data_IF_322236142629
#
_entry.id   IF_322236142629
#
_cell.length_a   1.000
_cell.length_b   1.000
_cell.length_c   1.000
_cell.angle_alpha   90.00
_cell.angle_beta   90.00
_cell.angle_gamma   90.00
#
_symmetry.space_group_name_H-M   'P 1'
#
loop_
_entity.id
_entity.type
_entity.pdbx_description
1 polymer ?
#
# COMPACT_ATOMS: atom_id res chain seq x y z
N UNK A 1 -30.76 -49.99 25.15
CA UNK A 1 -29.09 -49.47 25.46
C UNK A 1 -29.53 -48.51 23.63
N UNK A 2 -29.34 -47.24 23.35
CA UNK A 2 -29.71 -46.58 22.10
C UNK A 2 -28.26 -45.76 21.92
N UNK A 3 -27.51 -45.83 21.76
CA UNK A 3 -26.23 -45.22 21.03
C UNK A 3 -26.82 -44.38 19.62
N UNK A 4 -26.95 -43.04 20.07
CA UNK A 4 -26.55 -41.58 19.21
C UNK A 4 -25.16 -41.87 18.38
N UNK A 5 -25.06 -42.61 16.95
CA UNK A 5 -23.93 -41.87 16.80
C UNK A 5 -23.41 -40.66 15.98
N UNK A 6 -23.09 -39.18 17.10
CA UNK A 6 -22.83 -38.46 16.41
C UNK A 6 -22.18 -38.07 15.23
N UNK A 7 -22.79 -38.29 14.23
CA UNK A 7 -21.83 -37.55 12.58
C UNK A 7 -21.56 -35.96 12.84
N UNK A 8 -20.38 -36.11 13.36
CA UNK A 8 -19.26 -35.00 13.25
C UNK A 8 -18.82 -34.64 11.89
N UNK A 9 -19.87 -33.78 11.16
CA UNK A 9 -19.56 -32.85 10.43
C UNK A 9 -18.21 -32.34 9.96
N UNK A 10 -17.20 -32.89 9.85
CA UNK A 10 -15.91 -32.24 9.38
C UNK A 10 -15.85 -31.26 8.34
N UNK A 11 -16.23 -29.85 9.51
CA UNK A 11 -16.38 -28.71 8.04
C UNK A 11 -14.78 -28.53 7.41
N UNK A 12 -14.69 -28.84 6.07
CA UNK A 12 -13.11 -28.45 5.58
C UNK A 12 -13.22 -27.25 5.36
N UNK A 13 -11.85 -26.60 6.55
CA UNK A 13 -11.50 -25.46 6.05
C UNK A 13 -10.59 -25.50 5.35
N UNK A 14 -11.29 -25.31 3.82
CA UNK A 14 -10.39 -24.95 2.78
C UNK A 14 -9.91 -23.23 3.16
N UNK A 15 -8.63 -23.44 2.84
CA UNK A 15 -7.66 -22.29 2.57
C UNK A 15 -8.45 -21.07 2.74
N UNK A 16 -9.35 -20.49 3.08
CA UNK A 16 -9.94 -19.25 2.32
C UNK A 16 -8.61 -18.16 2.89
N UNK A 17 -7.71 -17.60 1.66
CA UNK A 17 -6.65 -16.61 1.38
C UNK A 17 -7.38 -15.97 1.22
N UNK A 18 -8.13 -15.01 2.53
CA UNK A 18 -8.34 -13.64 3.42
C UNK A 18 -7.80 -12.61 3.15
N UNK A 19 -7.86 -11.81 2.21
CA UNK A 19 -6.85 -10.72 2.26
C UNK A 19 -7.31 -9.91 3.52
N UNK A 20 -6.57 -9.16 4.27
CA UNK A 20 -6.73 -8.78 5.54
C UNK A 20 -6.58 -7.24 5.29
N UNK A 21 -7.85 -6.55 5.18
CA UNK A 21 -8.60 -5.41 4.96
C UNK A 21 -8.17 -4.57 5.97
N UNK A 22 -7.66 -3.40 6.61
CA UNK A 22 -7.76 -2.54 7.71
C UNK A 22 -9.04 -2.12 7.93
N UNK A 23 -9.96 -2.18 8.61
CA UNK A 23 -11.26 -1.74 9.45
C UNK A 23 -11.39 -0.51 8.78
N UNK A 24 -10.59 0.90 8.88
CA UNK A 24 -11.24 2.06 8.16
C UNK A 24 -10.88 2.07 6.24
N UNK A 25 -10.18 0.89 5.95
CA UNK A 25 -10.36 0.51 4.11
C UNK A 25 -11.87 -0.01 4.16
N UNK A 26 -12.17 -0.84 5.04
CA UNK A 26 -13.64 -1.40 4.64
C UNK A 26 -14.45 -0.66 4.74
N UNK A 27 -14.37 -0.13 5.78
CA UNK A 27 -15.98 1.07 6.28
C UNK A 27 -15.72 1.91 4.71
N UNK A 28 -14.74 2.84 4.27
CA UNK A 28 -14.38 3.05 3.43
C UNK A 28 -15.10 2.73 1.89
N UNK A 29 -14.74 1.24 1.40
CA UNK A 29 -15.40 0.55 0.67
C UNK A 29 -16.93 0.27 0.67
N UNK A 30 -17.16 -0.25 2.15
CA UNK A 30 -18.90 -0.27 2.26
C UNK A 30 -19.52 1.05 1.93
N UNK A 31 -18.82 2.31 2.17
CA UNK A 31 -19.44 3.52 1.88
C UNK A 31 -19.79 3.91 0.78
N UNK A 32 -18.47 3.57 -0.15
CA UNK A 32 -18.54 3.34 -1.80
C UNK A 32 -19.68 2.84 -2.33
N UNK A 33 -19.40 1.32 -2.23
CA UNK A 33 -20.49 0.35 -2.49
C UNK A 33 -21.97 0.83 -2.15
N UNK A 34 -22.11 1.25 -1.52
CA UNK A 34 -23.71 1.42 -0.93
C UNK A 34 -24.46 3.15 -1.85
N UNK A 35 -22.95 3.71 -2.26
CA UNK A 35 -23.24 4.99 -3.21
C UNK A 35 -23.72 4.34 -4.17
N UNK A 36 -22.22 3.58 -5.44
CA UNK A 36 -22.36 3.16 -6.59
C UNK A 36 -24.01 2.14 -6.51
N UNK A 37 -24.37 1.32 -5.58
CA UNK A 37 -25.16 0.48 -5.38
C UNK A 37 -26.73 1.10 -5.27
N UNK A 38 -26.63 2.97 -5.26
CA UNK A 38 -27.90 3.57 -4.84
C UNK A 38 -28.35 4.27 -6.08
N UNK A 39 -27.54 4.37 -7.14
CA UNK A 39 -27.62 4.41 -8.42
C UNK A 39 -27.75 3.60 -9.32
N UNK A 40 -28.86 3.28 -9.56
CA UNK A 40 -29.80 2.31 -10.12
C UNK A 40 -29.82 2.07 -11.75
N UNK A 41 -28.38 1.88 -12.15
CA UNK A 41 -28.74 1.49 -13.58
C UNK A 41 -27.94 0.33 -13.91
N UNK A 42 -27.92 -0.24 -13.29
CA UNK A 42 -27.56 -1.82 -13.44
C UNK A 42 -27.35 -3.33 -11.75
N UNK A 43 -27.04 -3.97 -12.43
CA UNK A 43 -26.56 -5.29 -11.53
C UNK A 43 -25.89 -4.40 -9.87
N UNK A 44 -26.16 -5.48 -8.85
CA UNK A 44 -25.36 -4.95 -7.37
C UNK A 44 -23.87 -5.48 -7.53
N UNK A 45 -23.11 -4.43 -7.15
CA UNK A 45 -21.44 -4.35 -7.12
C UNK A 45 -21.28 -4.96 -6.17
N UNK A 46 -20.49 -5.56 -6.05
CA UNK A 46 -20.11 -6.48 -4.70
C UNK A 46 -18.33 -6.17 -4.21
N UNK A 47 -17.84 -6.36 -3.13
CA UNK A 47 -16.34 -6.02 -2.69
C UNK A 47 -15.51 -6.82 -4.05
N UNK A 48 -15.87 -8.09 -4.08
CA UNK A 48 -14.78 -9.18 -5.51
C UNK A 48 -15.34 -8.50 -6.57
N UNK A 49 -15.82 -7.48 -7.03
CA UNK A 49 -16.52 -6.96 -8.52
C UNK A 49 -14.52 -5.99 -8.97
N UNK A 50 -15.40 -5.13 -7.26
CA UNK A 50 -14.59 -4.11 -7.27
C UNK A 50 -12.64 -4.51 -7.26
N UNK A 51 -12.14 -5.50 -6.74
CA UNK A 51 -10.61 -6.31 -6.20
C UNK A 51 -11.12 -6.19 -7.47
N UNK A 52 -11.74 -7.06 -8.30
CA UNK A 52 -11.39 -7.60 -9.63
C UNK A 52 -11.21 -6.67 -10.41
N UNK A 53 -11.96 -5.68 -10.60
CA UNK A 53 -11.86 -4.67 -11.44
C UNK A 53 -10.38 -3.68 -11.37
N UNK A 54 -10.21 -3.71 -10.27
CA UNK A 54 -8.74 -2.99 -9.93
C UNK A 54 -7.65 -3.67 -10.63
N UNK A 55 -7.40 -5.21 -10.03
CA UNK A 55 -6.53 -5.75 -10.59
C UNK A 55 -6.55 -5.85 -12.05
N UNK A 56 -7.64 -6.13 -12.93
CA UNK A 56 -7.74 -5.56 -14.11
C UNK A 56 -7.09 -4.31 -15.45
N UNK A 57 -7.32 -3.43 -14.38
CA UNK A 57 -7.07 -2.02 -14.48
C UNK A 57 -5.34 -1.05 -14.10
N UNK A 58 -5.04 -2.00 -13.23
CA UNK A 58 -3.76 -1.97 -11.90
C UNK A 58 -2.44 -1.64 -13.87
N UNK A 59 -2.02 -0.95 -14.08
CA UNK A 59 -0.57 -0.48 -15.08
C UNK A 59 0.22 -0.13 -13.67
N UNK A 60 1.54 -0.43 -14.68
CA UNK A 60 2.78 0.07 -14.31
C UNK A 60 2.82 1.70 -13.33
N UNK A 61 2.05 2.69 -14.09
CA UNK A 61 2.21 4.00 -13.45
C UNK A 61 1.19 4.20 -12.72
N UNK A 62 0.14 3.36 -12.30
CA UNK A 62 -1.23 3.32 -10.86
C UNK A 62 -0.34 2.78 -9.75
N UNK A 63 0.71 1.60 -10.37
CA UNK A 63 1.46 0.76 -9.23
C UNK A 63 2.53 2.32 -8.76
N UNK A 64 3.54 2.42 -9.81
CA UNK A 64 4.19 3.41 -9.04
C UNK A 64 3.26 4.64 -8.54
N UNK A 65 2.44 5.40 -8.94
CA UNK A 65 1.92 6.14 -8.16
C UNK A 65 1.77 5.70 -6.57
N UNK A 66 0.47 4.65 -6.03
CA UNK A 66 0.48 3.63 -4.86
C UNK A 66 1.84 3.85 -4.14
N UNK A 67 3.08 3.03 -5.13
CA UNK A 67 4.17 3.03 -4.22
C UNK A 67 4.68 4.80 -3.71
N UNK A 68 4.68 5.55 -4.51
CA UNK A 68 4.76 6.82 -4.28
C UNK A 68 4.58 7.26 -3.43
N UNK A 69 2.79 7.14 -2.95
CA UNK A 69 1.88 8.11 -2.13
C UNK A 69 2.33 7.05 -0.89
N UNK A 70 3.06 5.89 -0.78
CA UNK A 70 3.42 5.06 0.74
C UNK A 70 4.47 5.47 0.90
N UNK A 71 5.69 6.46 0.04
CA UNK A 71 6.79 6.37 0.63
C UNK A 71 6.99 6.96 1.91
N UNK A 72 7.92 7.18 2.47
CA UNK A 72 7.82 7.68 4.00
C UNK A 72 8.85 8.69 3.59
N UNK A 73 9.24 9.64 4.47
CA UNK A 73 10.80 10.25 4.36
C UNK A 73 11.96 9.60 4.86
N UNK A 74 11.26 8.11 5.72
CA UNK A 74 12.17 7.39 6.52
C UNK A 74 12.66 6.06 5.35
N UNK A 75 11.84 5.86 4.46
CA UNK A 75 12.18 4.78 3.32
C UNK A 75 12.98 5.82 2.38
N UNK A 76 12.65 6.91 2.16
CA UNK A 76 13.56 7.58 1.03
C UNK A 76 14.66 8.09 1.59
N UNK A 77 15.30 8.15 2.90
CA UNK A 77 16.34 8.78 3.07
C UNK A 77 17.59 7.66 2.80
N UNK A 78 17.39 6.64 3.07
CA UNK A 78 18.67 5.46 2.91
C UNK A 78 18.31 5.21 1.30
N UNK A 79 17.66 5.95 0.21
CA UNK A 79 18.30 5.68 -1.14
C UNK A 79 18.61 6.79 -1.16
N UNK A 80 18.17 8.22 -0.86
CA UNK A 80 18.61 9.08 -1.51
C UNK A 80 20.12 9.70 -0.83
N UNK A 81 20.41 8.84 0.21
CA UNK A 81 21.88 8.77 0.53
C UNK A 81 22.60 8.03 -0.39
N UNK A 82 22.66 6.84 -0.38
CA UNK A 82 22.89 5.59 -1.67
C UNK A 82 22.71 6.63 -2.67
N UNK A 83 21.96 7.37 -3.69
CA UNK A 83 22.08 8.05 -4.48
C UNK A 83 22.96 8.70 -4.70
N UNK A 84 23.60 9.56 -3.33
CA UNK A 84 24.54 10.83 -3.09
C UNK A 84 25.67 9.96 -3.23
N UNK A 85 25.89 9.28 -2.31
CA UNK A 85 26.98 8.41 -2.09
C UNK A 85 27.75 7.82 -3.85
N UNK A 86 26.67 6.99 -4.48
CA UNK A 86 27.16 6.62 -5.54
C UNK A 86 27.73 8.07 -6.69
N UNK A 87 26.67 8.91 -6.67
CA UNK A 87 27.39 9.90 -7.26
C UNK A 87 28.68 10.70 -6.75
N UNK A 88 28.94 11.08 -5.53
CA UNK A 88 30.23 11.36 -5.11
C UNK A 88 30.80 10.56 -4.19
N UNK A 89 31.79 10.60 -3.40
CA UNK A 89 32.37 9.61 -2.32
C UNK A 89 31.47 9.63 -0.82
N UNK A 90 31.63 8.45 -0.62
CA UNK A 90 31.09 7.79 0.49
C UNK A 90 31.56 8.77 1.92
N UNK A 91 30.17 9.09 2.92
CA UNK A 91 30.75 9.42 3.77
C UNK A 91 29.88 8.74 5.41
N UNK A 92 30.72 9.33 6.31
CA UNK A 92 30.08 8.91 7.61
C UNK A 92 28.71 9.52 7.87
N UNK A 93 28.50 8.64 8.94
CA UNK A 93 26.85 9.11 9.29
C UNK A 93 26.92 10.69 9.79
N UNK A 94 27.97 11.09 10.89
CA UNK A 94 27.87 12.28 11.34
C UNK A 94 28.13 13.64 10.17
N UNK A 95 29.13 12.99 8.98
CA UNK A 95 28.96 14.03 8.24
C UNK A 95 27.66 14.12 7.34
N UNK A 96 27.06 13.17 7.40
CA UNK A 96 25.55 13.35 6.61
C UNK A 96 24.65 14.16 7.49
N UNK A 97 24.52 13.50 9.10
CA UNK A 97 23.75 14.30 9.42
C UNK A 97 24.09 15.86 9.76
N UNK A 98 25.48 16.21 9.81
CA UNK A 98 26.07 17.67 8.96
C UNK A 98 25.39 18.62 7.82
N UNK A 99 25.26 17.33 7.02
CA UNK A 99 25.19 17.99 5.85
C UNK A 99 23.89 18.09 5.85
N UNK A 100 23.00 17.54 6.19
CA UNK A 100 21.24 17.57 6.43
C UNK A 100 20.82 19.06 7.50
N UNK A 101 22.03 19.17 8.65
CA UNK A 101 21.33 20.56 9.19
C UNK A 101 22.29 21.34 7.93
N UNK A 102 23.08 21.81 7.46
CA UNK A 102 23.50 22.72 6.81
C UNK A 102 22.92 23.07 5.57
N UNK A 103 21.84 22.02 5.70
CA UNK A 103 21.03 22.49 4.44
C UNK A 103 21.82 22.07 2.43
N UNK A 104 22.93 21.43 3.02
CA UNK A 104 23.74 20.99 2.21
C UNK A 104 22.96 20.14 0.11
N UNK A 105 22.14 19.19 1.29
CA UNK A 105 21.25 18.03 0.66
C UNK A 105 19.72 18.45 0.29
N UNK A 106 19.25 19.53 0.71
CA UNK A 106 18.53 19.99 0.27
C UNK A 106 17.79 20.16 -1.25
N UNK A 107 18.64 20.87 -2.31
CA UNK A 107 18.64 20.85 -3.52
C UNK A 107 18.68 19.38 -4.24
N UNK A 108 20.01 18.40 -3.54
CA UNK A 108 19.78 17.30 -4.30
C UNK A 108 18.22 16.39 -3.63
N UNK A 109 17.91 16.42 -2.05
CA UNK A 109 16.77 16.02 -2.18
C UNK A 109 15.46 16.45 -3.26
N UNK A 110 15.52 17.94 -3.20
CA UNK A 110 14.73 18.76 -4.49
C UNK A 110 14.59 17.31 -5.85
N UNK A 111 16.15 17.58 -5.99
CA UNK A 111 15.99 16.93 -7.65
C UNK A 111 16.08 15.51 -7.58
N UNK A 112 16.00 14.52 -6.33
CA UNK A 112 15.42 13.76 -6.43
C UNK A 112 14.68 12.52 -5.83
N UNK A 113 14.68 13.35 -5.09
CA UNK A 113 13.45 12.73 -3.99
C UNK A 113 11.96 12.37 -4.80
N UNK A 114 11.66 11.33 -4.72
CA UNK A 114 10.42 10.71 -4.69
C UNK A 114 8.90 11.12 -4.17
N UNK A 115 9.22 11.94 -3.44
CA UNK A 115 8.59 12.72 -2.17
C UNK A 115 8.43 14.06 -2.88
N UNK A 116 7.45 14.71 -3.27
CA UNK A 116 7.12 15.89 -3.68
C UNK A 116 7.11 16.28 -2.14
N UNK A 117 7.75 17.13 -1.49
CA UNK A 117 7.80 18.13 -0.51
C UNK A 117 6.90 19.44 -1.16
N UNK A 118 5.68 19.68 -0.55
CA UNK A 118 4.87 20.80 -0.75
C UNK A 118 5.34 22.11 -0.28
#
# INVERSE_FOLDING_TARGET
MNGKKQTQIVSTIGNRTTLPIKRKTKELTDKLLKKLNKTKLGSKIYPDDLVQFWVSKMNDDLCKELQQSKITIVDEMPRIRKLWEDKNIKISDEKWELMKITGELTDFFRQHSMIKLQ
#
